data_IF_846420664744
#
_entry.id   IF_846420664744
#
_cell.length_a   1.000
_cell.length_b   1.000
_cell.length_c   1.000
_cell.angle_alpha   90.00
_cell.angle_beta   90.00
_cell.angle_gamma   90.00
#
_symmetry.space_group_name_H-M   'P 1'
#
loop_
_entity.id
_entity.type
_entity.pdbx_description
1 polymer ?
#
# COMPACT_ATOMS: atom_id res chain seq x y z
N UNK A 1 69.85 -69.67 7.91
CA UNK A 1 68.56 -70.22 7.77
C UNK A 1 67.34 -70.22 8.48
N UNK A 2 67.40 -69.22 9.61
CA UNK A 2 65.70 -68.94 10.27
C UNK A 2 65.35 -68.03 10.50
N UNK A 3 65.52 -67.01 9.30
CA UNK A 3 64.62 -65.76 9.13
C UNK A 3 63.09 -65.72 8.07
N UNK A 4 63.25 -67.08 8.19
CA UNK A 4 61.59 -67.36 7.31
C UNK A 4 60.57 -67.78 7.67
N UNK A 5 60.72 -68.34 9.55
CA UNK A 5 59.09 -68.76 9.86
C UNK A 5 58.65 -67.76 11.09
N UNK A 6 59.42 -66.54 10.94
CA UNK A 6 59.00 -65.27 11.98
C UNK A 6 57.90 -64.46 10.68
N UNK A 7 58.41 -65.04 9.95
CA UNK A 7 57.23 -63.70 8.69
C UNK A 7 55.86 -64.18 8.87
N UNK A 8 55.77 -65.82 8.48
CA UNK A 8 54.56 -66.32 8.23
C UNK A 8 53.42 -66.13 9.39
N UNK A 9 53.81 -66.39 10.68
CA UNK A 9 53.18 -66.42 11.86
C UNK A 9 52.45 -65.01 11.72
N UNK A 10 52.96 -63.90 11.48
CA UNK A 10 52.78 -62.58 11.53
C UNK A 10 52.13 -62.18 10.96
N UNK A 11 51.66 -62.84 9.69
CA UNK A 11 50.93 -62.70 8.45
C UNK A 11 49.26 -63.59 8.79
N UNK A 12 49.63 -64.38 9.01
CA UNK A 12 48.34 -65.18 9.46
C UNK A 12 47.72 -64.53 11.05
N UNK A 13 48.16 -64.00 11.76
CA UNK A 13 47.63 -63.21 13.06
C UNK A 13 47.01 -62.17 12.36
N UNK A 14 47.61 -61.28 11.45
CA UNK A 14 46.88 -60.07 11.34
C UNK A 14 45.94 -60.80 10.44
N UNK A 15 45.65 -61.30 9.59
CA UNK A 15 44.51 -61.71 8.94
C UNK A 15 43.38 -62.65 9.53
N UNK A 16 43.71 -63.06 10.42
CA UNK A 16 42.68 -63.54 11.24
C UNK A 16 41.92 -62.10 12.39
N UNK A 17 42.92 -61.57 12.99
CA UNK A 17 42.54 -60.29 13.66
C UNK A 17 41.62 -59.79 12.81
N UNK A 18 41.36 -59.57 11.48
CA UNK A 18 41.14 -58.48 10.21
C UNK A 18 39.67 -59.08 10.08
N UNK A 19 39.38 -60.38 9.88
CA UNK A 19 38.41 -61.22 9.80
C UNK A 19 37.36 -61.00 10.76
N UNK A 20 37.80 -61.26 12.15
CA UNK A 20 37.04 -61.01 13.12
C UNK A 20 36.92 -59.55 13.57
N UNK A 21 37.18 -58.45 12.91
CA UNK A 21 37.08 -57.10 12.72
C UNK A 21 36.37 -56.52 11.78
N UNK A 22 36.08 -57.46 10.95
CA UNK A 22 34.84 -57.32 9.71
C UNK A 22 33.84 -57.71 10.38
N UNK A 23 33.54 -59.18 10.85
CA UNK A 23 32.51 -59.74 11.11
C UNK A 23 32.05 -59.09 12.57
N UNK A 24 32.80 -58.32 13.31
CA UNK A 24 32.20 -57.35 14.43
C UNK A 24 31.42 -56.63 14.02
N UNK A 25 31.87 -55.61 12.63
CA UNK A 25 31.58 -54.79 12.22
C UNK A 25 29.81 -55.14 11.35
N UNK A 26 29.64 -55.78 10.52
CA UNK A 26 28.59 -56.67 9.68
C UNK A 26 27.28 -57.21 11.30
N UNK A 27 27.95 -57.34 12.66
CA UNK A 27 26.49 -57.66 13.44
C UNK A 27 25.97 -55.97 14.06
N UNK A 28 27.09 -55.14 14.08
CA UNK A 28 26.65 -53.68 14.78
C UNK A 28 25.95 -53.14 13.17
N UNK A 29 25.61 -53.32 12.19
CA UNK A 29 24.96 -52.67 11.15
C UNK A 29 23.76 -53.47 10.91
N UNK A 30 22.99 -54.67 11.23
CA UNK A 30 22.15 -55.42 11.72
C UNK A 30 21.28 -55.46 12.22
N UNK A 31 21.56 -55.01 13.67
CA UNK A 31 20.85 -55.10 14.86
C UNK A 31 20.29 -53.39 15.54
N UNK A 32 20.94 -52.31 14.54
CA UNK A 32 20.46 -51.04 14.33
C UNK A 32 18.97 -50.97 13.87
N UNK A 33 17.63 -52.00 14.01
CA UNK A 33 16.50 -51.77 13.50
C UNK A 33 16.23 -49.95 13.71
N UNK A 34 15.79 -49.58 11.88
CA UNK A 34 15.49 -48.53 11.45
C UNK A 34 14.29 -47.74 12.56
N UNK A 35 15.10 -46.91 13.90
CA UNK A 35 14.17 -46.20 14.63
C UNK A 35 13.94 -45.39 13.66
N UNK A 36 12.78 -45.29 13.19
CA UNK A 36 12.52 -43.87 12.29
C UNK A 36 12.22 -43.35 13.52
N UNK A 37 13.00 -42.15 13.79
CA UNK A 37 12.69 -40.71 14.47
C UNK A 37 11.77 -40.08 13.41
N UNK A 38 10.08 -40.72 13.74
CA UNK A 38 9.34 -40.00 13.34
C UNK A 38 9.29 -38.91 14.40
N UNK A 39 9.71 -37.57 13.71
CA UNK A 39 9.48 -36.34 14.69
C UNK A 39 7.82 -36.48 14.72
N UNK A 40 7.02 -36.82 16.03
CA UNK A 40 5.73 -36.63 15.78
C UNK A 40 5.67 -35.17 15.97
N UNK A 41 5.19 -34.41 14.74
CA UNK A 41 4.90 -33.18 14.81
C UNK A 41 4.10 -32.85 15.51
N UNK A 42 3.98 -32.76 16.93
CA UNK A 42 2.86 -32.24 17.95
C UNK A 42 1.71 -31.11 17.24
N UNK A 43 0.63 -31.86 17.58
CA UNK A 43 -0.54 -30.92 17.00
C UNK A 43 -0.45 -29.41 17.60
N UNK A 44 -0.48 -28.54 16.33
CA UNK A 44 -0.88 -27.25 16.54
C UNK A 44 -2.28 -26.86 17.37
N UNK A 45 -2.06 -26.62 18.00
CA UNK A 45 -3.31 -26.12 19.04
C UNK A 45 -3.85 -25.01 18.60
N UNK A 46 -4.54 -24.41 18.30
CA UNK A 46 -5.14 -22.66 17.85
C UNK A 46 -6.03 -22.39 19.21
N UNK A 47 -5.77 -21.39 19.90
CA UNK A 47 -7.08 -21.32 20.79
C UNK A 47 -7.72 -20.00 20.40
N UNK A 48 -9.30 -19.83 20.55
CA UNK A 48 -9.93 -18.50 20.07
C UNK A 48 -10.39 -18.08 21.47
N UNK A 49 -10.34 -16.93 21.91
CA UNK A 49 -11.01 -16.25 23.12
C UNK A 49 -11.79 -15.14 22.84
N UNK A 50 -12.96 -15.31 22.59
CA UNK A 50 -14.06 -14.63 22.19
C UNK A 50 -14.20 -13.32 23.05
N UNK A 51 -13.47 -13.36 24.51
CA UNK A 51 -13.58 -12.04 25.22
C UNK A 51 -12.19 -10.97 25.17
N UNK A 52 -11.64 -11.25 24.33
CA UNK A 52 -10.16 -10.19 23.92
C UNK A 52 -10.72 -9.73 22.58
N UNK A 53 -10.84 -9.09 22.58
CA UNK A 53 -11.20 -7.62 21.33
C UNK A 53 -10.02 -6.57 20.81
N UNK A 54 -10.03 -6.59 19.90
CA UNK A 54 -9.09 -5.50 19.19
C UNK A 54 -9.65 -4.72 18.20
N UNK A 55 -9.08 -4.16 17.40
CA UNK A 55 -9.73 -2.99 16.42
C UNK A 55 -11.03 -3.66 15.64
N UNK A 56 -11.92 -2.64 15.46
CA UNK A 56 -12.84 -2.86 14.37
C UNK A 56 -12.22 -2.94 13.50
N UNK A 57 -12.81 -4.13 12.49
CA UNK A 57 -12.38 -3.97 10.82
C UNK A 57 -13.40 -3.19 10.19
N UNK A 58 -12.91 -2.09 9.75
CA UNK A 58 -13.20 -1.40 8.36
C UNK A 58 -13.61 -1.88 7.66
N UNK A 59 -12.27 -2.75 6.92
CA UNK A 59 -13.15 -2.94 5.26
C UNK A 59 -11.64 -3.48 4.61
N UNK A 60 -11.55 -4.40 3.52
CA UNK A 60 -10.82 -4.56 2.82
C UNK A 60 -10.84 -3.31 1.35
N UNK A 61 -10.18 -2.77 0.41
CA UNK A 61 -9.96 -1.77 -0.70
C UNK A 61 -9.08 -2.60 -1.73
N UNK A 62 -9.39 -1.30 -2.64
CA UNK A 62 -8.23 -1.83 -4.35
C UNK A 62 -8.48 -0.57 -4.42
N UNK A 63 -7.27 0.05 -4.57
CA UNK A 63 -7.32 1.53 -5.97
C UNK A 63 -8.17 0.95 -7.20
N UNK A 64 -8.47 2.19 -7.80
CA UNK A 64 -8.83 2.53 -9.26
C UNK A 64 -7.56 3.11 -10.22
N UNK A 65 -6.54 3.60 -9.67
CA UNK A 65 -5.01 4.09 -10.29
C UNK A 65 -4.49 2.69 -10.90
N UNK A 66 -4.12 2.50 -11.77
CA UNK A 66 -4.70 3.21 -13.11
C UNK A 66 -5.30 2.67 -14.21
N UNK A 67 -5.48 1.48 -13.76
CA UNK A 67 -5.92 0.63 -15.07
C UNK A 67 -7.59 1.12 -14.91
N UNK A 68 -8.33 2.07 -14.32
CA UNK A 68 -9.96 1.66 -14.89
C UNK A 68 -9.97 2.83 -16.06
N UNK A 69 -8.67 3.67 -16.07
CA UNK A 69 -8.38 4.64 -17.91
C UNK A 69 -8.69 4.22 -18.60
N UNK A 70 -8.11 2.79 -18.69
CA UNK A 70 -8.08 1.69 -20.32
C UNK A 70 -9.69 1.05 -20.51
N UNK A 71 -10.25 1.32 -19.07
CA UNK A 71 -11.49 0.63 -19.54
C UNK A 71 -12.52 1.59 -19.98
N UNK A 72 -12.46 2.87 -20.06
CA UNK A 72 -13.22 3.94 -20.78
C UNK A 72 -14.32 3.02 -21.82
N UNK A 73 -13.45 2.60 -23.06
CA UNK A 73 -14.17 2.20 -24.00
C UNK A 73 -14.22 0.33 -24.02
N UNK A 74 -14.02 0.11 -23.13
CA UNK A 74 -14.40 -1.53 -22.83
C UNK A 74 -16.05 -1.99 -22.96
N UNK A 75 -16.56 -3.23 -23.48
CA UNK A 75 -17.79 -3.60 -23.59
C UNK A 75 -18.56 -3.60 -22.11
N UNK A 76 -19.57 -2.81 -22.06
CA UNK A 76 -20.45 -2.75 -20.30
C UNK A 76 -20.27 -3.79 -19.87
N UNK A 77 -20.74 -5.15 -20.54
CA UNK A 77 -20.55 -6.85 -19.90
C UNK A 77 -18.95 -6.76 -19.12
N UNK A 78 -18.03 -6.71 -19.92
CA UNK A 78 -16.31 -6.95 -19.27
C UNK A 78 -16.47 -5.78 -17.69
N UNK A 79 -16.35 -4.57 -17.85
CA UNK A 79 -16.60 -3.56 -17.00
C UNK A 79 -17.73 -4.55 -15.68
N UNK A 80 -18.92 -4.96 -16.10
CA UNK A 80 -19.87 -5.60 -14.76
C UNK A 80 -19.18 -6.44 -14.82
N UNK A 81 -18.45 -7.32 -15.44
CA UNK A 81 -17.92 -8.82 -14.81
C UNK A 81 -16.76 -8.14 -13.47
N UNK A 82 -15.79 -7.60 -14.22
CA UNK A 82 -14.65 -7.22 -13.38
C UNK A 82 -15.05 -6.50 -11.61
N UNK A 83 -16.08 -5.62 -11.98
CA UNK A 83 -17.11 -4.59 -11.12
C UNK A 83 -18.07 -6.28 -9.76
N UNK A 84 -18.09 -6.95 -10.76
CA UNK A 84 -18.73 -8.27 -9.51
C UNK A 84 -17.25 -8.92 -8.55
N UNK A 85 -16.22 -9.37 -9.85
CA UNK A 85 -15.24 -9.58 -9.00
C UNK A 85 -14.53 -8.97 -8.06
N UNK A 86 -14.68 -7.86 -7.90
CA UNK A 86 -14.02 -6.50 -6.58
C UNK A 86 -15.15 -6.49 -5.57
N UNK A 87 -16.50 -6.06 -6.07
CA UNK A 87 -17.67 -5.84 -4.90
C UNK A 87 -18.74 -6.86 -4.95
N UNK A 88 -18.94 -7.67 -5.25
CA UNK A 88 -19.75 -8.98 -5.06
C UNK A 88 -19.34 -9.65 -3.89
N UNK A 89 -20.42 -9.58 -3.10
CA UNK A 89 -20.00 -10.52 -1.52
C UNK A 89 -20.08 -12.11 -1.62
N UNK A 90 -20.73 -12.09 -2.63
CA UNK A 90 -21.65 -13.58 -2.85
C UNK A 90 -20.46 -14.40 -4.10
N UNK A 91 -19.81 -13.36 -5.05
CA UNK A 91 -19.63 -14.05 -6.34
C UNK A 91 -18.35 -13.64 -6.56
N UNK A 92 -17.95 -12.15 -5.84
CA UNK A 92 -16.52 -11.92 -5.96
C UNK A 92 -16.09 -11.88 -4.35
N UNK A 93 -14.92 -11.06 -4.09
CA UNK A 93 -13.64 -10.78 -2.97
C UNK A 93 -14.42 -9.62 -1.89
N UNK A 94 -15.79 -9.42 -2.57
CA UNK A 94 -16.65 -8.28 -1.86
C UNK A 94 -15.68 -6.97 -0.81
N UNK A 95 -14.94 -6.47 -2.01
CA UNK A 95 -14.19 -5.29 -1.14
C UNK A 95 -15.09 -4.13 -0.71
N UNK A 96 -14.99 -3.98 0.52
CA UNK A 96 -15.52 -2.71 1.25
C UNK A 96 -15.52 -1.31 1.32
N UNK A 97 -13.80 -1.11 0.78
CA UNK A 97 -13.30 -0.04 0.33
C UNK A 97 -12.96 0.16 -1.07
N UNK A 98 -12.74 1.47 -1.79
CA UNK A 98 -12.09 2.35 -2.81
C UNK A 98 -12.09 3.03 -3.03
N UNK A 99 -10.43 3.24 -3.64
CA UNK A 99 -10.17 4.53 -3.86
C UNK A 99 -10.04 5.15 -4.90
N UNK A 100 -10.29 6.60 -5.90
CA UNK A 100 -10.56 6.97 -6.84
C UNK A 100 -9.31 7.60 -6.84
N UNK A 101 -8.93 8.07 -7.84
CA UNK A 101 -7.77 9.14 -8.05
C UNK A 101 -8.57 10.02 -8.59
N UNK A 102 -7.93 11.39 -8.19
CA UNK A 102 -9.28 12.56 -8.93
C UNK A 102 -8.17 12.84 -10.10
N UNK A 103 -6.81 12.32 -10.57
CA UNK A 103 -5.51 13.22 -11.56
C UNK A 103 -5.40 14.38 -11.13
N UNK A 104 -4.37 14.94 -11.24
CA UNK A 104 -3.47 16.07 -11.27
C UNK A 104 -3.44 16.38 -13.01
N UNK A 105 -3.74 15.91 -14.07
CA UNK A 105 -3.88 16.45 -15.29
C UNK A 105 -3.24 15.55 -16.48
N UNK A 106 -2.34 14.26 -15.55
CA UNK A 106 -1.19 13.63 -16.70
C UNK A 106 -0.29 14.26 -17.67
N UNK A 107 -0.46 13.76 -18.86
CA UNK A 107 -0.12 13.97 -20.06
C UNK A 107 -0.70 15.07 -20.79
N UNK A 108 -1.65 15.44 -20.24
CA UNK A 108 -2.99 16.13 -21.46
C UNK A 108 -2.01 17.61 -21.92
N UNK A 109 -2.08 18.27 -22.92
CA UNK A 109 -1.82 19.05 -23.32
C UNK A 109 -2.56 20.46 -23.19
N UNK A 110 -4.53 19.49 -22.66
CA UNK A 110 -5.32 20.73 -22.24
C UNK A 110 -5.58 21.16 -20.82
N UNK A 111 -4.71 20.19 -20.17
CA UNK A 111 -4.41 20.15 -18.98
C UNK A 111 -4.12 21.72 -18.35
N UNK A 112 -4.46 22.50 -17.70
CA UNK A 112 -4.86 23.99 -17.06
C UNK A 112 -3.31 24.12 -16.33
N UNK A 113 -2.26 24.77 -16.98
CA UNK A 113 -1.30 25.08 -16.45
C UNK A 113 -0.27 24.12 -16.65
N UNK A 114 -0.04 23.41 -17.77
CA UNK A 114 0.67 22.37 -18.25
C UNK A 114 2.40 23.13 -18.85
N UNK A 115 3.12 23.07 -18.31
CA UNK A 115 3.99 23.89 -19.47
C UNK A 115 4.48 22.79 -20.30
N UNK A 116 4.90 23.71 -21.31
CA UNK A 116 5.83 23.10 -22.83
C UNK A 116 6.37 21.92 -22.61
N UNK A 117 7.34 22.22 -21.43
CA UNK A 117 8.43 21.09 -20.87
C UNK A 117 8.48 19.71 -20.92
N UNK A 118 8.56 18.62 -22.04
CA UNK A 118 8.60 16.96 -21.68
C UNK A 118 8.80 16.17 -20.44
N UNK A 119 9.69 17.00 -19.51
CA UNK A 119 9.95 16.32 -18.85
C UNK A 119 8.43 16.62 -17.28
N UNK A 120 7.65 17.65 -17.92
CA UNK A 120 6.66 18.06 -16.55
C UNK A 120 5.54 16.93 -16.49
N UNK A 121 5.19 16.37 -17.79
CA UNK A 121 4.45 15.27 -17.62
C UNK A 121 4.62 13.58 -17.39
N UNK A 122 3.67 12.88 -16.88
CA UNK A 122 3.58 11.57 -16.41
C UNK A 122 4.14 10.56 -17.77
N UNK A 123 5.39 9.79 -18.11
CA UNK A 123 5.92 9.51 -19.45
C UNK A 123 5.47 8.29 -19.66
N UNK A 124 4.77 7.96 -18.57
CA UNK A 124 4.01 6.42 -19.20
C UNK A 124 2.57 6.74 -19.27
N UNK A 125 2.32 6.34 -20.11
CA UNK A 125 0.85 6.24 -20.83
C UNK A 125 -0.22 5.93 -19.93
N UNK A 126 0.56 4.60 -19.50
CA UNK A 126 -0.90 3.75 -18.56
C UNK A 126 -0.80 4.61 -17.34
N UNK A 127 0.05 5.48 -16.83
CA UNK A 127 -0.16 6.51 -15.41
C UNK A 127 -0.38 7.69 -15.81
N UNK A 128 -1.31 8.40 -16.24
CA UNK A 128 -1.41 9.54 -17.21
C UNK A 128 -3.36 9.64 -16.72
N UNK A 129 -3.40 9.45 -15.19
CA UNK A 129 -4.82 9.96 -14.75
C UNK A 129 -5.18 11.44 -15.75
N UNK A 130 -6.32 11.66 -15.73
CA UNK A 130 -6.67 12.66 -16.29
C UNK A 130 -7.28 13.63 -15.06
N UNK A 131 -7.21 14.47 -14.97
CA UNK A 131 -7.97 15.67 -14.40
C UNK A 131 -9.08 15.85 -14.61
N UNK A 132 -10.17 15.78 -13.51
CA UNK A 132 -11.93 16.49 -14.06
C UNK A 132 -11.68 17.78 -14.55
N UNK A 133 -11.01 18.89 -14.06
CA UNK A 133 -11.08 20.62 -14.21
C UNK A 133 -10.62 20.58 -15.01
N UNK A 134 -11.79 21.42 -16.09
CA UNK A 134 -11.61 21.83 -17.96
C UNK A 134 -11.07 23.56 -17.45
N UNK A 135 -11.34 24.13 -16.16
CA UNK A 135 -10.81 25.77 -16.17
C UNK A 135 -11.02 26.15 -14.86
N UNK A 136 -10.38 26.48 -14.12
CA UNK A 136 -10.44 26.74 -12.59
C UNK A 136 -11.37 26.99 -11.92
N UNK A 137 -12.04 25.78 -11.31
CA UNK A 137 -13.66 25.84 -10.72
C UNK A 137 -14.01 25.00 -11.30
N UNK A 138 -13.92 24.79 -13.17
CA UNK A 138 -14.97 23.88 -13.91
C UNK A 138 -14.58 22.79 -14.21
N UNK A 139 -14.89 22.14 -13.80
CA UNK A 139 -15.36 20.47 -13.88
C UNK A 139 -15.89 19.70 -14.43
N UNK A 140 -15.49 18.64 -15.68
CA UNK A 140 -16.49 17.65 -16.01
C UNK A 140 -16.06 16.36 -15.76
N UNK A 141 -16.81 15.46 -15.51
CA UNK A 141 -17.11 14.38 -15.55
C UNK A 141 -17.06 13.27 -16.69
N UNK A 142 -17.52 13.81 -17.86
CA UNK A 142 -16.98 13.38 -19.14
C UNK A 142 -15.12 12.97 -19.21
N UNK A 143 -14.13 13.26 -18.29
CA UNK A 143 -13.08 13.31 -18.89
C UNK A 143 -12.77 11.81 -18.42
N UNK A 144 -13.10 11.69 -16.75
CA UNK A 144 -12.97 10.16 -16.49
C UNK A 144 -13.49 8.92 -16.62
N UNK A 145 -14.23 8.67 -17.90
CA UNK A 145 -15.20 8.00 -17.88
C UNK A 145 -15.08 6.70 -17.30
N UNK A 146 -14.01 6.14 -17.32
CA UNK A 146 -13.72 4.42 -16.55
C UNK A 146 -13.38 4.38 -15.31
N UNK A 147 -12.94 5.40 -14.59
CA UNK A 147 -12.68 5.85 -13.13
C UNK A 147 -14.20 5.91 -12.35
N UNK A 148 -14.28 7.23 -13.03
CA UNK A 148 -16.31 7.34 -12.73
C UNK A 148 -17.27 6.34 -12.48
N UNK A 149 -16.89 5.21 -13.89
CA UNK A 149 -18.08 4.08 -13.97
C UNK A 149 -17.61 2.84 -12.79
N UNK A 150 -16.34 2.96 -12.69
CA UNK A 150 -15.89 2.06 -11.26
C UNK A 150 -16.16 2.39 -10.04
N UNK A 151 -16.21 3.83 -9.96
CA UNK A 151 -16.31 4.46 -8.43
C UNK A 151 -18.04 4.67 -8.47
N UNK A 152 -19.02 4.31 -9.32
CA UNK A 152 -20.33 4.13 -9.25
C UNK A 152 -20.57 2.99 -9.02
N UNK A 153 -20.03 1.86 -9.39
CA UNK A 153 -20.24 0.36 -9.93
C UNK A 153 -20.05 0.33 -8.14
N UNK A 154 -18.67 0.62 -7.48
CA UNK A 154 -18.53 -0.15 -6.29
C UNK A 154 -19.54 0.66 -5.32
N UNK A 155 -19.98 2.06 -5.58
CA UNK A 155 -21.38 2.28 -5.02
C UNK A 155 -22.26 1.94 -4.70
N UNK A 156 -22.56 1.19 -6.27
CA UNK A 156 -23.76 0.47 -6.50
C UNK A 156 -23.89 -0.96 -6.10
N UNK A 157 -22.68 -1.08 -5.73
CA UNK A 157 -22.10 -2.75 -5.01
C UNK A 157 -22.84 -2.50 -3.34
N UNK A 158 -22.55 -1.47 -3.40
CA UNK A 158 -22.71 -1.06 -1.17
C UNK A 158 -21.13 -0.73 -0.55
N UNK A 159 -19.91 -0.72 -1.32
CA UNK A 159 -18.84 -0.39 -0.65
C UNK A 159 -19.10 1.24 0.35
N UNK A 160 -19.10 1.08 1.49
CA UNK A 160 -19.57 2.17 2.26
C UNK A 160 -18.08 3.08 2.50
N UNK A 161 -16.81 2.97 2.81
CA UNK A 161 -15.88 3.63 2.22
C UNK A 161 -15.01 3.85 1.09
N UNK A 162 -15.24 5.08 0.71
CA UNK A 162 -15.14 5.80 -1.10
C UNK A 162 -13.73 6.61 -0.44
N UNK A 163 -12.48 6.61 -0.98
CA UNK A 163 -11.26 7.55 -0.55
C UNK A 163 -11.22 8.41 -1.80
N UNK A 164 -10.88 9.43 -1.74
CA UNK A 164 -10.73 10.31 -3.29
C UNK A 164 -9.16 10.81 -2.58
N UNK A 165 -8.76 10.63 -3.74
CA UNK A 165 -7.00 10.57 -3.42
C UNK A 165 -6.22 11.13 -4.82
N UNK A 166 -5.10 12.57 -4.50
CA UNK A 166 -4.18 12.59 -5.62
C UNK A 166 -3.04 12.16 -5.07
N UNK A 167 -2.42 12.16 -6.62
CA UNK A 167 -0.65 11.95 -6.52
C UNK A 167 -0.22 12.97 -6.27
N UNK A 168 -0.62 13.82 -7.13
CA UNK A 168 0.09 15.56 -7.09
C UNK A 168 -1.33 17.02 -7.15
N UNK A 169 -0.68 18.16 -6.81
CA UNK A 169 -1.83 19.05 -7.24
C UNK A 169 -1.39 19.16 -8.96
N UNK A 170 -2.74 19.74 -9.60
CA UNK A 170 -2.37 20.32 -11.09
C UNK A 170 -1.54 21.13 -11.19
N UNK A 171 -1.47 21.08 -12.26
CA UNK A 171 0.10 22.05 -13.09
C UNK A 171 0.44 23.20 -12.65
N UNK A 172 -1.29 23.92 -12.87
CA UNK A 172 -1.76 25.60 -12.73
C UNK A 172 -1.37 25.56 -11.20
N UNK A 173 -0.73 24.93 -9.93
CA UNK A 173 -1.09 24.99 -8.62
C UNK A 173 0.81 24.48 -8.37
N UNK A 174 1.68 24.44 -9.43
CA UNK A 174 2.96 23.54 -8.83
C UNK A 174 3.98 24.77 -9.10
N UNK A 175 5.01 24.97 -8.89
CA UNK A 175 6.71 25.26 -9.13
C UNK A 175 6.62 25.51 -10.43
N UNK A 176 6.82 24.49 -10.88
CA UNK A 176 7.23 23.85 -12.23
C UNK A 176 6.31 23.59 -13.51
N UNK A 177 5.27 24.20 -12.89
CA UNK A 177 4.02 23.59 -14.18
C UNK A 177 3.81 22.08 -14.69
N UNK A 178 4.54 21.57 -13.56
CA UNK A 178 4.29 20.07 -13.73
C UNK A 178 3.70 19.07 -12.61
N UNK A 179 3.47 17.89 -13.05
CA UNK A 179 2.83 17.14 -12.15
C UNK A 179 3.63 15.60 -11.11
N UNK A 180 4.47 15.86 -12.01
CA UNK A 180 5.59 14.61 -11.71
C UNK A 180 6.59 15.02 -10.85
N UNK A 181 6.81 15.86 -9.82
CA UNK A 181 7.53 16.28 -8.49
C UNK A 181 8.31 17.18 -9.38
N UNK A 182 9.40 17.01 -8.50
CA UNK A 182 10.82 18.29 -8.80
C UNK A 182 11.96 17.42 -9.03
N UNK A 183 13.10 18.27 -9.91
CA UNK A 183 14.20 17.38 -10.08
C UNK A 183 15.22 17.64 -9.19
N UNK A 184 14.65 18.57 -8.17
CA UNK A 184 15.44 18.61 -6.68
C UNK A 184 14.99 17.87 -5.59
N UNK A 185 13.67 17.08 -5.58
CA UNK A 185 13.05 16.00 -5.09
C UNK A 185 12.42 16.75 -3.81
N UNK A 186 12.30 17.89 -3.72
CA UNK A 186 11.40 18.91 -3.00
C UNK A 186 10.26 19.03 -3.34
N UNK A 187 9.20 19.22 -2.34
CA UNK A 187 7.98 19.66 -2.51
C UNK A 187 7.57 20.51 -4.34
N UNK A 188 7.06 20.24 -5.05
CA UNK A 188 6.67 20.64 -6.22
C UNK A 188 5.15 21.71 -6.27
N UNK A 189 4.73 21.72 -4.96
CA UNK A 189 3.39 23.03 -4.62
C UNK A 189 4.29 24.18 -4.38
N UNK A 190 3.59 25.21 -5.51
CA UNK A 190 4.26 26.88 -5.10
C UNK A 190 3.45 27.05 -3.64
N UNK A 191 4.39 27.37 -2.75
CA UNK A 191 4.10 28.03 -1.71
C UNK A 191 2.80 28.59 -1.52
N UNK A 192 2.66 29.88 -2.58
CA UNK A 192 1.38 30.59 -2.29
C UNK A 192 0.22 30.32 -3.04
N UNK A 193 0.26 29.10 -3.22
CA UNK A 193 -0.72 28.56 -3.93
C UNK A 193 -1.48 27.25 -2.91
N UNK A 194 -0.96 27.02 -1.82
CA UNK A 194 -1.30 26.08 -0.81
C UNK A 194 -2.89 26.25 -0.35
N UNK A 195 -3.17 27.10 -0.34
CA UNK A 195 -4.75 26.84 -0.08
C UNK A 195 -6.12 27.51 -0.92
N UNK A 196 -5.01 27.37 -1.95
CA UNK A 196 -6.05 27.41 -3.33
C UNK A 196 -5.86 26.03 -3.77
N UNK A 197 -5.41 25.37 -3.74
CA UNK A 197 -5.32 23.39 -3.91
C UNK A 197 -5.91 22.97 -2.91
N UNK A 198 -5.87 23.14 -1.24
CA UNK A 198 -6.75 22.99 -0.68
C UNK A 198 -8.10 22.90 -1.23
N UNK A 199 -8.34 24.33 -1.14
CA UNK A 199 -9.81 24.94 -1.73
C UNK A 199 -10.32 23.84 -2.95
N UNK A 200 -9.71 24.09 -4.04
CA UNK A 200 -9.53 22.71 -5.41
C UNK A 200 -9.86 21.47 -4.60
N UNK A 201 -8.90 20.87 -3.85
CA UNK A 201 -9.59 19.83 -3.21
C UNK A 201 -11.14 19.45 -3.08
N UNK A 202 -11.21 20.39 -2.14
CA UNK A 202 -12.71 20.66 -1.51
C UNK A 202 -13.93 20.87 -2.51
N UNK A 203 -13.31 21.17 -3.12
CA UNK A 203 -14.36 21.88 -4.53
C UNK A 203 -14.47 20.54 -5.48
N UNK A 204 -13.64 19.85 -5.35
CA UNK A 204 -13.66 18.59 -6.54
C UNK A 204 -14.51 17.69 -5.71
N UNK A 205 -14.37 17.23 -4.33
CA UNK A 205 -15.28 16.44 -3.82
C UNK A 205 -16.85 16.87 -3.52
N UNK A 206 -16.50 18.52 -3.58
CA UNK A 206 -18.32 19.07 -3.64
C UNK A 206 -18.97 18.71 -4.79
N UNK A 207 -18.34 18.95 -5.87
CA UNK A 207 -18.78 18.51 -7.12
C UNK A 207 -19.02 16.89 -7.35
N UNK A 208 -17.92 16.10 -6.85
CA UNK A 208 -18.40 14.80 -6.96
C UNK A 208 -19.54 14.46 -6.28
N UNK A 209 -19.56 14.88 -5.07
CA UNK A 209 -21.36 14.86 -4.47
C UNK A 209 -22.47 15.43 -5.07
N UNK A 210 -22.38 16.54 -5.62
CA UNK A 210 -23.70 17.15 -6.36
C UNK A 210 -24.01 16.28 -7.93
N UNK A 211 -22.88 15.28 -8.18
CA UNK A 211 -23.25 14.05 -9.37
C UNK A 211 -23.10 13.26 -9.37
N UNK A 212 -23.53 12.89 -7.75
CA UNK A 212 -23.93 11.32 -7.07
C UNK A 212 -23.05 10.35 -7.23
N UNK A 213 -21.80 11.27 -6.71
CA UNK A 213 -20.27 10.46 -6.42
C UNK A 213 -20.05 10.57 -4.91
N UNK A 214 -20.17 9.38 -3.99
CA UNK A 214 -19.73 9.91 -2.63
C UNK A 214 -18.51 9.65 -2.13
N UNK A 215 -17.95 10.66 -1.31
CA UNK A 215 -16.22 10.65 -1.14
C UNK A 215 -16.48 10.39 0.45
N UNK A 216 -16.20 9.95 0.87
CA UNK A 216 -16.07 9.46 2.60
C UNK A 216 -14.82 10.10 3.11
N UNK A 217 -14.05 10.11 2.75
CA UNK A 217 -12.32 10.16 2.93
C UNK A 217 -11.85 11.07 1.73
N UNK A 218 -10.91 11.93 1.68
CA UNK A 218 -9.59 12.67 1.37
C UNK A 218 -8.66 12.36 1.41
N UNK A 219 -7.77 12.07 0.62
CA UNK A 219 -6.32 11.75 0.83
C UNK A 219 -5.85 13.21 -0.15
N UNK A 220 -5.02 14.19 0.41
CA UNK A 220 -4.50 15.49 -0.41
C UNK A 220 -3.12 15.24 -1.02
N UNK A 221 -2.52 13.60 -0.76
CA UNK A 221 -1.34 13.99 -0.96
C UNK A 221 -1.00 12.32 -1.39
N UNK A 222 0.30 11.87 -1.85
CA UNK A 222 0.48 10.10 -1.81
C UNK A 222 1.79 10.11 -1.78
N UNK A 223 2.38 9.41 -0.80
CA UNK A 223 3.57 9.53 0.02
C UNK A 223 4.95 10.62 -0.54
N UNK A 224 4.28 11.61 0.48
CA UNK A 224 4.62 12.66 0.50
C UNK A 224 5.95 12.45 0.87
N UNK A 225 7.00 11.36 1.81
CA UNK A 225 7.94 11.19 2.45
C UNK A 225 9.25 10.37 1.34
N UNK A 226 8.64 10.34 -0.33
CA UNK A 226 9.00 10.06 -1.20
C UNK A 226 9.59 11.65 -1.97
N UNK A 227 10.97 11.40 -2.40
CA UNK A 227 11.72 12.13 -3.59
C UNK A 227 11.09 12.04 -4.82
N UNK A 228 9.93 12.71 -4.92
CA UNK A 228 9.09 12.69 -6.33
C UNK A 228 9.98 13.54 -7.13
N UNK A 229 10.06 12.78 -8.54
CA UNK A 229 10.75 13.51 -9.43
C UNK A 229 10.12 12.96 -11.14
N UNK A 230 10.71 13.33 -12.03
CA UNK A 230 10.19 13.12 -13.47
C UNK A 230 10.70 11.56 -13.60
N UNK A 231 11.88 11.32 -13.63
CA UNK A 231 12.28 9.98 -13.58
C UNK A 231 11.37 8.97 -12.61
N UNK A 232 10.96 9.02 -12.02
CA UNK A 232 9.53 8.48 -11.61
C UNK A 232 8.68 8.02 -12.60
N UNK A 233 8.33 8.41 -13.62
CA UNK A 233 7.30 8.04 -14.81
C UNK A 233 6.00 8.09 -14.49
N UNK A 234 5.67 8.72 -13.33
CA UNK A 234 4.50 9.03 -12.28
C UNK A 234 3.97 10.21 -12.13
N UNK A 235 2.81 11.00 -11.86
CA UNK A 235 2.15 11.97 -11.11
C UNK A 235 2.96 12.04 -9.97
N UNK A 236 3.57 12.51 -8.70
CA UNK A 236 3.57 12.76 -7.27
C UNK A 236 4.14 14.27 -7.10
N UNK A 237 3.92 14.22 -6.11
CA UNK A 237 4.76 15.34 -5.35
C UNK A 237 5.27 15.50 -3.71
N UNK A 238 6.93 15.61 -3.21
CA UNK A 238 6.93 15.32 -2.04
C UNK A 238 6.33 16.30 -1.49
N UNK A 239 6.79 16.09 0.13
CA UNK A 239 6.02 17.31 1.06
C UNK A 239 7.08 17.22 2.61
N UNK A 240 7.14 18.47 2.79
CA UNK A 240 7.97 18.16 4.29
C UNK A 240 6.75 17.80 4.92
N UNK A 241 7.23 17.12 6.45
CA UNK A 241 6.19 16.66 7.55
C UNK A 241 5.88 18.19 7.86
N UNK A 242 6.26 19.28 7.97
CA UNK A 242 5.63 20.49 8.51
C UNK A 242 4.77 21.17 6.83
N UNK A 243 5.03 20.85 6.00
CA UNK A 243 4.19 21.52 4.69
C UNK A 243 2.99 20.39 4.36
N UNK A 244 2.89 19.05 5.04
CA UNK A 244 2.03 18.15 4.81
C UNK A 244 0.99 18.55 6.18
N UNK A 245 1.62 18.63 7.00
CA UNK A 245 0.48 18.86 8.01
C UNK A 245 -0.11 20.17 7.91
N UNK A 246 0.54 21.28 7.13
CA UNK A 246 -0.08 22.06 7.13
C UNK A 246 -1.25 22.77 5.97
N UNK A 247 -0.79 21.61 4.83
CA UNK A 247 -1.88 21.67 3.82
C UNK A 247 -3.27 20.65 4.51
N UNK A 248 -2.98 19.65 5.46
CA UNK A 248 -4.15 18.57 5.88
C UNK A 248 -5.16 19.90 6.85
N UNK A 249 -4.27 20.86 7.96
CA UNK A 249 -4.90 21.78 8.66
C UNK A 249 -5.73 22.46 7.72
N UNK A 250 -5.18 23.08 6.69
CA UNK A 250 -5.53 24.35 5.47
C UNK A 250 -7.05 23.38 5.10
N UNK A 251 -6.73 22.11 4.44
CA UNK A 251 -8.00 21.68 3.78
C UNK A 251 -9.14 20.74 4.61
N UNK A 252 -8.75 21.21 6.06
CA UNK A 252 -9.61 20.68 7.20
C UNK A 252 -10.55 22.01 7.57
N UNK A 253 -9.76 23.28 7.39
CA UNK A 253 -10.65 24.54 7.34
C UNK A 253 -11.57 24.59 6.29
N UNK A 254 -11.14 24.62 4.89
CA UNK A 254 -11.99 24.74 4.10
C UNK A 254 -12.95 23.38 4.02
N UNK A 255 -12.84 22.35 4.31
CA UNK A 255 -14.15 21.19 4.79
C UNK A 255 -14.55 21.57 5.60
N UNK A 256 -14.67 21.84 6.83
CA UNK A 256 -15.43 22.63 8.07
C UNK A 256 -16.18 23.44 7.02
N UNK A 257 -15.72 24.74 6.58
CA UNK A 257 -16.45 26.18 5.69
C UNK A 257 -17.14 25.67 5.07
N UNK A 258 -17.23 24.66 4.06
CA UNK A 258 -17.82 24.26 2.98
C UNK A 258 -19.33 23.17 3.29
N UNK A 259 -18.68 22.64 4.73
CA UNK A 259 -20.05 21.75 5.48
C UNK A 259 -20.54 20.26 4.79
N UNK A 260 -19.44 19.77 3.37
CA UNK A 260 -19.08 18.69 2.98
C UNK A 260 -18.98 17.78 4.32
N UNK A 261 -19.98 16.40 3.88
CA UNK A 261 -19.49 15.06 4.98
C UNK A 261 -18.18 14.18 4.26
N UNK A 262 -17.12 14.98 4.57
CA UNK A 262 -16.03 14.04 3.97
C UNK A 262 -14.91 13.99 4.97
N UNK A 263 -14.54 13.50 5.55
CA UNK A 263 -12.63 13.42 6.66
C UNK A 263 -11.63 13.12 5.86
N UNK A 264 -10.98 13.59 6.39
CA UNK A 264 -9.54 13.40 5.68
C UNK A 264 -8.25 11.88 6.27
N UNK A 265 -7.87 11.33 4.97
CA UNK A 265 -7.27 10.32 5.71
C UNK A 265 -5.50 10.67 5.13
N UNK A 266 -5.13 10.66 6.54
CA UNK A 266 -3.76 11.29 6.42
C UNK A 266 -2.57 9.82 7.05
N UNK A 267 -1.26 9.56 6.67
CA UNK A 267 -0.64 10.75 6.08
C UNK A 267 -0.54 10.11 4.46
N UNK A 268 -0.69 8.59 3.85
CA UNK A 268 -0.31 8.15 2.97
C UNK A 268 1.30 8.04 2.47
N UNK A 269 2.29 7.92 3.96
CA UNK A 269 3.18 7.69 4.06
C UNK A 269 4.13 6.15 3.14
N UNK A 270 4.92 6.41 2.21
CA UNK A 270 5.19 5.09 1.77
C UNK A 270 5.89 4.26 2.16
N UNK A 271 6.57 4.16 3.71
CA UNK A 271 6.28 3.22 4.97
C UNK A 271 6.86 3.93 6.20
N UNK A 272 7.62 3.63 6.69
CA UNK A 272 7.46 3.37 8.81
C UNK A 272 8.98 4.55 8.69
N UNK A 273 9.74 4.24 7.95
CA UNK A 273 11.12 4.90 8.46
C UNK A 273 10.81 6.45 8.77
N UNK A 274 9.95 7.51 7.93
CA UNK A 274 9.90 8.87 8.62
C UNK A 274 8.14 9.53 9.34
N UNK A 275 7.89 7.90 9.37
CA UNK A 275 6.23 7.82 10.16
C UNK A 275 6.37 8.82 11.58
N UNK A 276 7.87 8.78 12.55
CA UNK A 276 7.80 9.73 13.72
C UNK A 276 7.81 10.73 13.18
N UNK A 277 8.45 11.36 12.18
CA UNK A 277 8.60 13.01 11.57
C UNK A 277 7.03 13.54 11.62
N UNK A 278 6.23 12.72 10.67
CA UNK A 278 5.23 12.92 10.45
C UNK A 278 4.03 13.67 11.68
N UNK A 279 4.14 12.08 12.00
CA UNK A 279 2.92 12.47 14.01
C UNK A 279 3.40 13.13 14.66
N UNK A 280 4.60 13.46 14.75
CA UNK A 280 5.43 14.78 15.61
C UNK A 280 5.10 16.15 14.71
N UNK A 281 5.09 16.03 13.59
CA UNK A 281 4.58 17.64 12.88
C UNK A 281 3.35 17.82 12.90
N UNK A 282 2.42 17.00 12.73
CA UNK A 282 0.75 17.15 13.11
C UNK A 282 0.62 18.15 14.33
N UNK A 283 1.13 18.00 15.60
CA UNK A 283 1.11 18.07 17.08
C UNK A 283 1.20 19.80 16.70
N UNK A 284 2.16 20.60 15.78
CA UNK A 284 1.67 22.21 15.53
C UNK A 284 0.43 22.73 15.32
N UNK A 285 -0.24 21.68 15.31
CA UNK A 285 -1.80 22.11 14.35
C UNK A 285 -2.93 21.40 15.61
N UNK A 286 -3.33 22.06 16.12
CA UNK A 286 -4.67 21.20 16.78
C UNK A 286 -5.36 20.85 16.17
N UNK A 287 -5.95 21.44 15.18
CA UNK A 287 -7.35 21.56 14.42
C UNK A 287 -7.47 20.75 13.80
N UNK A 288 -6.26 19.98 13.65
CA UNK A 288 -6.33 18.05 13.21
C UNK A 288 -6.02 17.21 13.62
N UNK A 289 -4.72 17.44 14.80
CA UNK A 289 -4.29 16.65 15.70
C UNK A 289 -5.27 15.59 16.28
N UNK A 290 -6.77 16.78 16.84
CA UNK A 290 -7.39 15.96 17.99
C UNK A 290 -8.21 15.67 17.37
N UNK A 291 -9.06 15.70 16.16
CA UNK A 291 -9.61 14.98 15.27
C UNK A 291 -9.31 13.72 14.36
N UNK A 292 -8.27 13.73 14.69
CA UNK A 292 -7.57 12.92 14.15
C UNK A 292 -8.29 11.18 13.71
N UNK A 293 -8.80 10.62 13.19
CA UNK A 293 -9.67 9.70 13.24
C UNK A 293 -8.81 8.55 12.23
N UNK A 294 -7.94 8.54 11.40
CA UNK A 294 -7.35 7.58 10.89
C UNK A 294 -5.65 7.90 10.37
N UNK A 295 -5.01 7.12 10.78
CA UNK A 295 -3.62 6.90 10.11
C UNK A 295 -3.42 6.26 9.24
N UNK A 296 -2.79 6.82 7.77
CA UNK A 296 -2.70 5.74 6.65
C UNK A 296 -1.44 5.88 6.27
N UNK A 297 -1.00 4.77 6.32
CA UNK A 297 0.28 4.43 5.73
C UNK A 297 1.15 3.05 4.73
N UNK A 298 1.04 3.24 3.68
CA UNK A 298 1.88 2.17 3.01
C UNK A 298 3.04 1.45 3.74
N UNK A 299 3.12 0.19 2.79
CA UNK A 299 4.15 -1.08 3.49
C UNK A 299 5.59 -1.19 2.31
N UNK A 300 5.64 0.15 1.51
CA UNK A 300 6.99 -0.50 0.80
C UNK A 300 8.19 -0.40 1.06
N UNK A 301 8.14 0.86 2.24
CA UNK A 301 9.55 1.66 2.75
C UNK A 301 9.73 1.06 4.25
N UNK A 302 10.27 0.00 4.68
CA UNK A 302 10.68 -0.33 6.34
C UNK A 302 11.44 -0.99 6.42
N UNK A 303 12.53 -1.31 7.06
CA UNK A 303 13.25 -2.57 7.92
C UNK A 303 11.75 -2.70 9.28
N UNK A 304 11.50 -3.59 9.19
CA UNK A 304 11.60 -4.24 10.61
C UNK A 304 10.70 -3.93 12.05
N UNK A 305 12.43 -3.39 12.21
CA UNK A 305 12.67 -2.16 13.49
C UNK A 305 12.03 -1.20 13.25
N UNK A 306 11.91 -0.25 12.72
CA UNK A 306 11.12 0.81 12.25
C UNK A 306 9.89 0.74 12.69
N UNK A 307 8.74 0.50 12.40
CA UNK A 307 7.19 0.06 12.95
C UNK A 307 7.62 -0.39 14.46
N UNK A 308 8.17 -1.41 14.76
CA UNK A 308 8.51 -1.68 16.30
C UNK A 308 8.75 -0.61 17.11
N UNK A 309 9.29 0.24 16.32
CA UNK A 309 9.86 1.62 17.43
C UNK A 309 8.58 2.42 17.33
N UNK A 310 8.26 2.51 16.05
CA UNK A 310 7.03 3.63 15.68
C UNK A 310 5.77 3.48 16.25
N UNK A 311 5.07 2.39 15.94
CA UNK A 311 3.81 1.99 16.55
C UNK A 311 3.74 1.81 17.87
N UNK A 312 4.07 1.83 18.93
CA UNK A 312 4.01 1.94 20.29
C UNK A 312 3.33 3.58 20.47
N UNK A 313 4.67 4.26 19.95
CA UNK A 313 4.31 5.66 20.05
C UNK A 313 3.24 6.45 19.63
N UNK A 314 2.85 6.04 18.35
CA UNK A 314 1.47 6.47 18.12
C UNK A 314 0.00 5.89 18.89
N UNK A 315 0.04 4.64 19.38
CA UNK A 315 -0.90 3.92 19.53
C UNK A 315 -0.52 4.81 21.30
N UNK A 316 0.19 5.79 22.01
CA UNK A 316 0.38 6.03 23.12
C UNK A 316 0.01 7.55 23.19
N UNK A 317 0.36 8.18 21.81
CA UNK A 317 0.06 9.71 21.18
C UNK A 317 -1.36 9.89 20.22
N UNK A 318 -1.57 8.74 20.01
CA UNK A 318 -2.91 8.55 18.86
C UNK A 318 -3.89 7.33 19.46
N UNK A 319 -4.68 7.47 20.85
CA UNK A 319 -4.94 6.40 21.31
C UNK A 319 -6.44 6.18 20.99
N UNK A 320 -6.93 7.15 19.98
CA UNK A 320 -8.37 7.06 18.98
C UNK A 320 -8.03 6.93 17.63
N UNK A 321 -6.95 6.65 17.46
CA UNK A 321 -6.79 7.21 15.90
C UNK A 321 -6.61 5.64 14.88
N UNK A 322 -7.41 4.94 14.67
CA UNK A 322 -7.17 4.01 13.83
C UNK A 322 -5.95 3.86 12.91
N UNK A 323 -5.46 2.70 12.56
CA UNK A 323 -4.23 2.11 11.49
C UNK A 323 -5.00 1.96 10.29
N UNK A 324 -4.72 2.61 9.22
CA UNK A 324 -5.35 1.90 8.07
C UNK A 324 -3.48 1.57 6.76
N UNK A 325 -3.46 0.32 6.51
CA UNK A 325 -2.65 -0.29 5.52
C UNK A 325 -3.41 0.27 4.50
N UNK A 326 -2.90 1.37 3.33
CA UNK A 326 -3.37 1.99 2.58
C UNK A 326 -3.27 2.14 1.40
N UNK A 327 -1.82 1.27 0.96
CA UNK A 327 -1.64 1.23 -0.14
C UNK A 327 -0.16 -0.24 -0.07
N UNK A 328 -0.48 -1.51 -0.64
CA UNK A 328 0.18 -2.41 -0.89
C UNK A 328 0.61 -2.95 -2.50
N UNK A 329 1.48 -3.09 -3.06
CA UNK A 329 1.58 -4.39 -4.17
C UNK A 329 3.05 -4.81 -4.21
N UNK A 330 3.03 -5.99 -5.01
CA UNK A 330 4.25 -6.62 -4.92
C UNK A 330 5.11 -5.73 -6.14
N UNK A 331 6.12 -5.26 -5.48
CA UNK A 331 7.11 -4.80 -6.46
C UNK A 331 7.90 -5.64 -7.25
N UNK A 332 7.65 -7.22 -6.88
CA UNK A 332 8.50 -8.19 -7.23
C UNK A 332 8.27 -8.20 -9.34
N UNK A 333 8.76 -8.52 -9.83
CA UNK A 333 8.81 -7.94 -11.63
C UNK A 333 8.50 -9.41 -11.69
N UNK A 334 7.78 -9.96 -12.89
CA UNK A 334 7.44 -10.63 -13.58
C UNK A 334 5.74 -11.28 -12.92
N UNK A 335 5.65 -12.51 -14.24
CA UNK A 335 4.12 -13.19 -13.73
C UNK A 335 4.46 -14.50 -12.69
N UNK A 336 4.26 -14.41 -11.52
CA UNK A 336 3.77 -14.99 -11.00
C UNK A 336 2.67 -16.70 -11.41
N UNK A 337 2.71 -17.96 -11.64
CA UNK A 337 2.05 -18.29 -12.49
C UNK A 337 1.33 -19.42 -11.22
N UNK A 338 1.96 -19.40 -10.15
CA UNK A 338 2.08 -20.33 -8.75
C UNK A 338 1.26 -19.71 -7.89
N UNK A 339 1.61 -19.33 -6.51
CA UNK A 339 0.68 -19.17 -5.07
C UNK A 339 1.76 -18.27 -4.19
N UNK A 340 3.39 -18.03 -4.75
CA UNK A 340 4.37 -17.51 -4.11
C UNK A 340 3.44 -16.44 -3.53
N UNK A 341 3.09 -15.36 -4.82
CA UNK A 341 3.43 -14.08 -4.16
C UNK A 341 2.13 -13.47 -3.85
N UNK A 342 0.40 -15.42 -3.89
CA UNK A 342 -0.24 -14.97 -2.84
C UNK A 342 0.11 -15.30 -1.59
N UNK A 343 0.96 -16.09 -1.06
CA UNK A 343 0.95 -16.49 -0.11
C UNK A 343 1.97 -15.05 0.92
N UNK A 344 2.98 -14.01 0.25
CA UNK A 344 3.05 -13.28 0.10
C UNK A 344 2.08 -11.96 0.27
N UNK A 345 1.31 -12.31 -0.58
CA UNK A 345 0.29 -10.98 0.00
C UNK A 345 -0.90 -11.59 1.43
N UNK A 346 -1.15 -12.35 1.65
CA UNK A 346 -1.90 -13.21 2.70
C UNK A 346 -1.37 -12.72 4.05
N UNK A 347 0.26 -12.92 3.93
CA UNK A 347 1.19 -12.71 5.21
C UNK A 347 1.39 -11.41 5.08
N UNK A 348 1.66 -10.81 4.37
CA UNK A 348 1.42 -9.51 4.82
C UNK A 348 0.02 -8.99 5.25
N UNK A 349 -1.21 -8.93 4.65
CA UNK A 349 -2.28 -8.66 5.41
C UNK A 349 -2.55 -9.57 6.52
N UNK A 350 -2.42 -10.58 6.98
CA UNK A 350 -2.30 -11.18 8.57
C UNK A 350 -1.37 -10.26 8.90
N UNK A 351 -0.17 -9.53 8.87
CA UNK A 351 1.06 -9.46 9.92
C UNK A 351 0.41 -7.38 9.94
N UNK A 352 -0.40 -7.26 9.47
CA UNK A 352 -0.87 -5.52 9.66
C UNK A 352 -1.79 -5.88 10.59
N UNK A 353 -2.83 -6.70 10.28
CA UNK A 353 -3.86 -7.05 11.21
C UNK A 353 -3.66 -7.34 12.33
N UNK A 354 -2.88 -8.63 12.51
CA UNK A 354 -2.75 -8.98 13.65
C UNK A 354 -1.21 -8.80 14.50
N UNK A 355 0.11 -7.98 13.81
CA UNK A 355 0.78 -7.12 14.71
C UNK A 355 0.46 -5.97 14.80
N UNK A 356 -0.35 -5.37 13.82
CA UNK A 356 0.01 -3.95 13.72
C UNK A 356 -1.51 -3.15 14.08
N UNK A 357 -2.43 -3.92 14.27
CA UNK A 357 -3.53 -3.78 14.91
C UNK A 357 -4.82 -3.03 13.89
N UNK A 358 -4.42 -2.76 12.66
CA UNK A 358 -4.78 -2.26 11.38
C UNK A 358 -6.42 -2.05 11.43
N UNK A 359 -7.00 -1.84 11.11
CA UNK A 359 -8.79 -1.16 10.78
C UNK A 359 -8.72 -1.66 8.86
N UNK A 360 -8.10 -1.24 8.36
CA UNK A 360 -7.69 -1.52 6.84
C UNK A 360 -6.91 -1.94 6.27
N UNK A 361 -6.97 -2.85 5.29
CA UNK A 361 -6.04 -3.42 4.41
C UNK A 361 -6.21 -2.74 2.66
N UNK A 362 -5.19 -1.92 1.80
CA UNK A 362 -5.66 -1.90 0.86
C UNK A 362 -4.75 -1.86 -0.02
N UNK A 363 -5.37 -2.87 -1.39
CA UNK A 363 -4.19 -3.16 -2.82
C UNK A 363 -4.02 -2.07 -3.34
#
# INVERSE_FOLDING_TARGET
>A
MSVGKACIHRVLRSLVLQIAIQSLIIFFLTGCGSMSMESAAGDTVIRIDAETTYQVIRGFGVSGAWWTIETEDWPEENKQYLARLFFDRESGIGLSMYRYNFGAGGTNPDALGVGTDSGNTANDPWRTPVGLEIAPGIFNPARDKGGLWFLKAAQDAGVREIIGFVNSPPARFTRNRGVTGSTDGLSNIDPAMHHDFARYLVDLVRFMWENGYRINWLSPFNEPDIEWNPAKGQEGCSYSAQEAAMLLATVRKEIVAADLPVELTPFELCGWDRAQEYLKAINAFPEITDSLSVFSIHRYESGPSQRERVLPLFRKDFPKTELWMSEWTQLEQGRDAGMDSGLVLANMIHDDLASMNASSWQY
#
